data_IF_487236442350
#
_entry.id   IF_487236442350
#
_cell.length_a   1.000
_cell.length_b   1.000
_cell.length_c   1.000
_cell.angle_alpha   90.00
_cell.angle_beta   90.00
_cell.angle_gamma   90.00
#
_symmetry.space_group_name_H-M   'P 1'
#
loop_
_entity.id
_entity.type
_entity.pdbx_description
1 polymer ?
#
# COMPACT_ATOMS: atom_id res chain seq x y z
N UNK A 1 -19.14 13.12 7.93
CA UNK A 1 -18.07 11.58 6.67
C UNK A 1 -19.27 11.17 5.93
N UNK A 2 -18.26 10.93 4.67
CA UNK A 2 -19.08 10.83 3.21
C UNK A 2 -19.45 8.84 4.08
N UNK A 3 -20.42 8.91 3.22
CA UNK A 3 -20.51 7.25 3.18
C UNK A 3 -19.50 6.30 2.40
N UNK A 4 -19.10 5.73 2.67
CA UNK A 4 -18.16 4.51 2.07
C UNK A 4 -19.09 3.87 0.64
N UNK A 5 -18.19 3.95 0.13
CA UNK A 5 -18.64 3.74 -1.51
C UNK A 5 -18.97 2.08 -1.37
N UNK A 6 -19.67 1.81 -2.11
CA UNK A 6 -19.95 0.07 -2.25
C UNK A 6 -19.11 -0.77 -2.67
N UNK A 7 -18.49 -2.23 -1.40
CA UNK A 7 -17.58 -2.60 -1.56
C UNK A 7 -17.67 -3.46 -2.85
N UNK A 8 -18.38 -3.80 -3.92
CA UNK A 8 -17.76 -4.12 -5.70
C UNK A 8 -17.08 -2.90 -6.27
N UNK A 9 -17.08 -1.49 -5.71
CA UNK A 9 -16.84 -0.61 -6.04
C UNK A 9 -15.25 -0.46 -5.99
N UNK A 10 -14.73 -1.24 -5.35
CA UNK A 10 -13.33 -1.08 -5.18
C UNK A 10 -12.28 -2.02 -5.89
N UNK A 11 -11.72 -1.70 -6.25
CA UNK A 11 -10.19 -2.55 -6.76
C UNK A 11 -9.83 -2.97 -5.30
N UNK A 12 -9.79 -4.24 -5.13
CA UNK A 12 -8.99 -4.64 -4.25
C UNK A 12 -7.96 -5.43 -4.48
N UNK A 13 -6.57 -5.54 -3.74
CA UNK A 13 -5.91 -6.32 -3.28
C UNK A 13 -5.63 -6.96 -2.10
N UNK A 14 -4.97 -7.98 -1.52
CA UNK A 14 -4.39 -8.30 -0.88
C UNK A 14 -3.09 -8.31 -0.24
N UNK A 15 -2.44 -7.79 0.95
CA UNK A 15 -1.00 -7.84 1.40
C UNK A 15 -1.16 -8.88 2.73
N UNK A 16 0.06 -9.62 2.11
CA UNK A 16 0.28 -10.57 3.90
C UNK A 16 1.45 -9.80 4.45
N UNK A 17 0.41 -10.00 5.77
CA UNK A 17 1.79 -8.73 6.84
C UNK A 17 1.71 -9.89 7.83
N UNK A 18 3.52 -9.64 8.54
CA UNK A 18 3.55 -10.11 9.63
C UNK A 18 2.49 -9.28 11.08
N UNK A 19 2.32 -7.94 10.84
CA UNK A 19 1.70 -7.29 12.48
C UNK A 19 0.69 -6.33 11.43
N UNK A 20 -0.93 -6.37 11.46
CA UNK A 20 -1.47 -5.75 11.22
C UNK A 20 -1.76 -4.44 11.89
N UNK A 21 -1.41 -4.54 13.21
CA UNK A 21 -1.87 -3.18 13.77
C UNK A 21 -0.62 -1.98 13.16
N UNK A 22 0.39 -3.02 13.56
CA UNK A 22 1.94 -2.04 12.29
C UNK A 22 1.83 -1.56 11.32
N UNK A 23 0.79 -2.30 10.45
CA UNK A 23 0.82 -2.43 9.08
C UNK A 23 -0.45 -1.36 8.91
N UNK A 24 -1.05 -1.66 9.92
CA UNK A 24 -2.82 -0.15 9.30
C UNK A 24 -2.12 0.99 9.98
N UNK A 25 -1.60 1.53 10.75
CA UNK A 25 -0.92 2.47 11.60
C UNK A 25 -0.21 2.87 10.28
N UNK A 26 0.63 2.78 9.70
CA UNK A 26 1.51 2.94 8.61
C UNK A 26 0.91 3.15 7.59
N UNK A 27 0.12 2.84 6.67
CA UNK A 27 -0.90 3.34 5.73
C UNK A 27 -1.74 3.96 5.97
N UNK A 28 -2.72 4.10 7.30
CA UNK A 28 -3.34 5.35 7.55
C UNK A 28 -2.48 6.78 8.08
N UNK A 29 -1.04 6.37 8.33
CA UNK A 29 -0.69 7.82 8.88
C UNK A 29 0.13 8.36 7.75
N UNK A 30 0.86 7.53 7.09
CA UNK A 30 1.55 8.15 6.09
C UNK A 30 1.65 7.81 4.74
N UNK A 31 0.36 6.92 4.16
CA UNK A 31 -0.17 7.15 2.53
C UNK A 31 -1.21 7.30 2.42
N UNK A 32 -1.93 8.16 3.62
CA UNK A 32 -3.77 8.65 2.91
C UNK A 32 -4.45 7.58 2.64
N UNK A 33 -4.64 6.73 3.28
CA UNK A 33 -5.34 5.44 3.49
C UNK A 33 -6.70 5.60 4.80
N UNK A 34 -7.44 5.27 4.77
CA UNK A 34 -8.63 5.39 5.73
C UNK A 34 -8.93 4.45 5.80
N UNK A 35 -9.62 4.23 7.42
CA UNK A 35 -9.90 2.55 8.13
C UNK A 35 -11.34 2.39 7.10
N UNK A 36 -11.24 1.02 7.42
CA UNK A 36 -12.57 0.47 6.35
C UNK A 36 -13.18 -0.23 7.95
N UNK A 37 -12.37 -1.11 8.57
CA UNK A 37 -12.08 -2.04 9.11
C UNK A 37 -11.00 -2.67 10.23
N UNK A 38 -10.84 -2.64 11.06
CA UNK A 38 -9.82 -2.90 11.81
C UNK A 38 -9.88 -4.05 13.13
N UNK A 39 -9.52 -5.03 12.80
CA UNK A 39 -9.51 -6.50 14.08
C UNK A 39 -8.29 -7.38 13.96
N UNK A 40 -7.42 -6.08 14.77
CA UNK A 40 -5.99 -7.03 14.69
C UNK A 40 -6.14 -7.99 16.02
N UNK A 41 -5.52 -9.32 15.70
CA UNK A 41 -4.14 -9.41 15.01
C UNK A 41 -4.31 -10.15 13.54
N UNK A 42 -5.95 -10.33 13.28
CA UNK A 42 -6.03 -10.98 12.05
C UNK A 42 -5.98 -10.35 11.01
N UNK A 43 -6.62 -9.12 10.76
CA UNK A 43 -7.37 -8.58 9.33
C UNK A 43 -7.64 -7.08 9.66
N UNK A 44 -6.94 -6.43 8.69
CA UNK A 44 -7.47 -5.26 8.61
C UNK A 44 -8.29 -5.07 6.99
N UNK A 45 -8.52 -3.42 6.70
CA UNK A 45 -8.56 -3.37 5.50
C UNK A 45 -8.90 -1.45 5.71
N UNK A 46 -8.54 -0.87 4.60
CA UNK A 46 -8.02 0.10 4.51
C UNK A 46 -8.55 0.56 3.15
N UNK A 47 -8.62 2.02 2.85
CA UNK A 47 -9.32 2.61 1.21
C UNK A 47 -8.45 3.76 1.30
N UNK A 48 -7.70 4.29 -0.11
CA UNK A 48 -7.57 5.55 -0.60
C UNK A 48 -8.43 5.43 -2.14
N UNK A 49 -9.40 6.39 -2.10
CA UNK A 49 -10.43 6.53 -3.23
C UNK A 49 -10.65 5.28 -3.49
N UNK A 50 -10.76 4.69 -4.63
CA UNK A 50 -11.34 3.10 -4.98
C UNK A 50 -10.32 1.82 -4.88
N UNK A 51 -9.27 2.20 -4.80
CA UNK A 51 -8.31 1.34 -4.21
C UNK A 51 -8.75 0.78 -2.76
N UNK A 52 -8.83 -0.65 -2.45
CA UNK A 52 -8.94 -1.10 -1.34
C UNK A 52 -7.85 -2.10 -0.94
N UNK A 53 -7.08 -1.91 0.27
CA UNK A 53 -6.05 -2.87 0.66
C UNK A 53 -6.31 -3.75 1.58
N UNK A 54 -6.24 -5.29 1.59
CA UNK A 54 -6.84 -6.35 2.80
C UNK A 54 -5.53 -6.44 3.39
N UNK A 55 -5.47 -5.82 4.61
CA UNK A 55 -4.47 -6.29 5.32
C UNK A 55 -4.60 -7.60 6.34
N UNK A 56 -3.94 -8.63 5.62
CA UNK A 56 -4.07 -10.53 5.97
C UNK A 56 -2.87 -10.42 7.13
N UNK A 57 -2.89 -10.72 8.40
CA UNK A 57 -2.37 -11.38 9.18
C UNK A 57 -2.28 -12.67 9.32
N UNK A 58 -1.11 -13.06 9.85
CA UNK A 58 -0.61 -14.91 10.22
C UNK A 58 -2.04 -15.44 10.48
N UNK A 59 -2.94 -15.15 11.44
CA UNK A 59 -3.86 -15.68 11.73
C UNK A 59 -5.23 -15.44 11.25
N UNK A 60 -4.83 -15.03 9.41
CA UNK A 60 -6.33 -15.10 8.79
C UNK A 60 -6.28 -16.01 8.12
N UNK A 61 -7.46 -16.22 7.36
CA UNK A 61 -7.64 -16.65 6.22
C UNK A 61 -6.98 -16.09 4.77
N UNK A 62 -6.99 -15.31 4.64
CA UNK A 62 -6.20 -14.63 3.62
C UNK A 62 -4.81 -15.17 3.65
N UNK A 63 -4.61 -15.55 4.54
CA UNK A 63 -2.73 -16.26 5.07
C UNK A 63 -2.47 -17.72 5.07
N UNK A 64 -3.61 -18.38 5.22
CA UNK A 64 -3.58 -19.91 5.51
C UNK A 64 -3.08 -20.33 4.62
N UNK A 65 -1.97 -21.58 4.82
CA UNK A 65 -1.30 -22.37 4.01
C UNK A 65 -2.11 -23.46 3.09
N UNK A 66 -1.63 -23.02 1.97
CA UNK A 66 -2.56 -24.01 1.49
C UNK A 66 -2.61 -25.71 1.49
N UNK A 67 -3.46 -26.19 0.52
CA UNK A 67 -3.21 -28.29 1.00
C UNK A 67 -1.96 -28.55 0.27
N UNK A 68 -1.31 -27.65 -0.27
CA UNK A 68 -0.06 -28.50 -0.73
C UNK A 68 1.51 -27.89 -0.03
N UNK A 69 0.90 -27.17 0.65
CA UNK A 69 2.26 -26.48 1.92
C UNK A 69 3.06 -25.71 1.47
N UNK A 70 2.27 -24.75 0.50
CA UNK A 70 2.67 -23.49 0.25
C UNK A 70 2.13 -22.74 1.58
N UNK A 71 2.97 -21.68 1.56
CA UNK A 71 2.33 -20.38 2.65
C UNK A 71 2.73 -19.11 1.79
N UNK A 72 0.81 -18.29 1.97
CA UNK A 72 1.35 -17.05 1.51
C UNK A 72 2.63 -16.53 2.47
N UNK A 73 2.75 -15.29 1.43
CA UNK A 73 4.18 -14.45 2.39
C UNK A 73 3.69 -12.84 2.10
N UNK A 74 4.51 -12.13 3.13
CA UNK A 74 4.50 -10.72 1.89
C UNK A 74 5.70 -10.52 1.63
N UNK A 75 6.21 -9.60 0.54
CA UNK A 75 7.18 -9.76 -0.49
C UNK A 75 6.87 -9.48 -2.01
N UNK A 76 7.83 -9.79 -3.11
CA UNK A 76 7.48 -9.53 -4.12
C UNK A 76 7.74 -8.56 -4.93
N UNK A 77 7.61 -8.79 -5.82
CA UNK A 77 7.21 -7.11 -6.81
C UNK A 77 6.16 -6.90 -7.21
N UNK A 78 5.27 -7.27 -7.24
CA UNK A 78 3.87 -6.86 -7.72
C UNK A 78 3.19 -5.76 -6.70
N UNK A 79 3.17 -4.70 -7.14
CA UNK A 79 2.43 -3.57 -5.91
C UNK A 79 1.39 -2.92 -6.51
N UNK A 80 1.18 -1.79 -5.30
CA UNK A 80 -0.08 -0.80 -5.63
C UNK A 80 0.34 0.27 -6.14
N UNK A 81 -0.09 1.01 -6.93
CA UNK A 81 0.46 2.01 -7.68
C UNK A 81 -0.58 3.53 -7.43
N UNK A 82 0.23 4.31 -6.35
CA UNK A 82 -0.27 5.56 -6.05
C UNK A 82 0.08 7.11 -6.45
N UNK A 83 -0.89 7.55 -6.79
CA UNK A 83 -0.54 8.64 -7.58
C UNK A 83 -0.32 9.90 -6.47
N UNK A 84 0.91 10.76 -6.35
CA UNK A 84 0.94 11.95 -5.40
C UNK A 84 1.58 13.01 -6.37
N UNK A 85 1.22 14.63 -6.16
CA UNK A 85 1.53 15.56 -6.62
C UNK A 85 2.79 16.00 -6.92
N UNK A 86 4.04 15.82 -5.52
CA UNK A 86 5.24 15.91 -4.89
C UNK A 86 5.48 14.83 -4.52
N UNK A 87 6.31 13.82 -5.70
CA UNK A 87 7.26 12.41 -5.35
C UNK A 87 8.33 12.58 -4.39
N UNK A 88 9.26 13.97 -4.36
CA UNK A 88 10.55 14.49 -3.61
C UNK A 88 9.94 15.00 -2.47
N UNK A 89 8.82 15.34 -2.50
CA UNK A 89 8.30 16.21 -0.61
C UNK A 89 7.76 14.25 -0.23
N UNK A 90 7.22 13.95 -0.27
CA UNK A 90 6.51 12.33 -0.48
C UNK A 90 7.53 11.46 0.37
N UNK A 91 8.81 11.60 -0.30
CA UNK A 91 10.31 10.73 -0.08
C UNK A 91 10.71 10.99 0.85
N UNK A 92 10.55 12.36 1.20
CA UNK A 92 11.51 13.56 2.04
C UNK A 92 11.19 12.84 3.32
N UNK A 93 9.68 12.97 3.61
CA UNK A 93 9.21 12.52 5.06
C UNK A 93 8.71 11.15 5.25
N UNK A 94 8.63 10.08 4.21
CA UNK A 94 8.48 9.17 4.36
C UNK A 94 10.00 8.41 4.94
N UNK A 95 11.07 9.12 3.95
CA UNK A 95 12.45 8.72 4.98
C UNK A 95 12.85 9.47 5.77
N UNK A 96 12.46 10.19 6.56
CA UNK A 96 12.24 10.96 7.67
C UNK A 96 11.63 10.16 8.76
N UNK A 97 10.44 9.12 8.21
CA UNK A 97 10.03 8.72 9.51
C UNK A 97 10.48 7.28 9.49
N UNK A 98 11.63 7.07 8.75
CA UNK A 98 12.54 5.73 8.76
C UNK A 98 11.95 4.52 7.68
N UNK A 99 10.87 4.74 6.43
CA UNK A 99 10.87 3.68 5.56
C UNK A 99 12.01 3.65 4.57
N UNK A 100 11.96 2.18 4.17
CA UNK A 100 12.81 1.71 3.58
C UNK A 100 12.47 1.67 2.00
N UNK A 101 13.43 2.32 1.38
CA UNK A 101 13.15 2.34 0.03
C UNK A 101 14.20 1.11 -1.14
N UNK A 102 13.35 0.94 -1.99
CA UNK A 102 13.91 -0.06 -2.90
C UNK A 102 14.85 0.78 -4.15
N UNK A 103 14.65 1.87 -4.50
CA UNK A 103 15.06 2.47 -5.27
C UNK A 103 14.93 3.93 -4.84
N UNK A 104 15.69 4.67 -5.87
CA UNK A 104 16.01 5.96 -5.88
C UNK A 104 14.67 6.63 -6.59
N UNK A 105 13.91 7.80 -6.59
CA UNK A 105 13.20 8.70 -7.72
C UNK A 105 13.90 8.36 -9.26
N UNK A 106 12.91 7.92 -10.22
CA UNK A 106 13.37 7.11 -11.26
C UNK A 106 12.44 8.00 -12.81
N UNK A 107 13.18 8.94 -13.50
CA UNK A 107 12.04 10.01 -14.21
C UNK A 107 12.22 9.29 -15.43
N UNK A 108 10.99 9.33 -15.72
CA UNK A 108 11.09 8.86 -17.50
C UNK A 108 9.84 10.03 -18.20
N UNK A 109 9.82 9.73 -19.80
CA UNK A 109 8.78 10.13 -20.05
C UNK A 109 6.80 10.40 -19.57
N UNK A 110 7.06 9.44 -18.80
CA UNK A 110 5.35 9.53 -18.16
C UNK A 110 5.38 9.86 -16.90
N UNK A 111 6.40 10.10 -16.36
CA UNK A 111 6.66 10.94 -15.02
C UNK A 111 7.70 9.98 -13.95
N UNK A 112 7.19 10.69 -12.65
CA UNK A 112 8.58 10.22 -11.40
C UNK A 112 8.06 8.98 -10.75
N UNK A 113 8.63 7.68 -10.64
CA UNK A 113 8.31 7.04 -9.89
C UNK A 113 9.11 6.22 -8.32
N UNK A 114 9.06 6.20 -7.43
CA UNK A 114 10.04 5.71 -6.71
C UNK A 114 9.22 4.43 -6.05
N UNK A 115 9.80 3.07 -5.35
CA UNK A 115 9.69 2.09 -4.99
C UNK A 115 9.78 1.90 -3.12
N UNK A 116 9.04 1.78 -2.40
CA UNK A 116 9.32 1.50 -1.26
C UNK A 116 8.44 0.33 -0.46
N UNK A 117 9.03 0.30 0.97
CA UNK A 117 8.57 -0.96 1.08
C UNK A 117 7.68 -0.53 2.38
N UNK A 118 6.64 -1.08 2.78
CA UNK A 118 5.64 -1.46 4.02
C UNK A 118 6.50 -2.28 5.15
N UNK A 119 5.78 -2.16 6.24
CA UNK A 119 6.89 -2.52 7.29
C UNK A 119 7.08 -4.37 6.93
N UNK A 120 5.98 -5.04 6.45
CA UNK A 120 6.39 -6.54 5.87
C UNK A 120 6.95 -6.52 4.89
N UNK A 121 7.51 -5.57 4.45
CA UNK A 121 8.41 -5.84 3.03
C UNK A 121 7.51 -5.89 1.70
N UNK A 122 6.77 -5.50 1.97
CA UNK A 122 5.12 -5.02 0.81
C UNK A 122 5.75 -4.57 -0.36
N UNK A 123 5.87 -4.01 -1.50
CA UNK A 123 6.34 -2.87 -2.27
C UNK A 123 5.18 -2.39 -2.51
N UNK A 124 5.72 -0.80 -2.53
CA UNK A 124 4.14 0.44 -2.96
C UNK A 124 5.00 1.24 -3.98
N UNK A 125 4.73 1.50 -4.81
CA UNK A 125 5.01 2.48 -6.07
C UNK A 125 4.26 3.54 -5.60
N UNK A 126 4.84 4.72 -5.65
CA UNK A 126 4.84 6.30 -5.98
C UNK A 126 4.86 6.65 -7.17
N UNK A 127 3.75 7.40 -7.81
CA UNK A 127 4.27 8.09 -8.95
C UNK A 127 3.72 9.58 -9.24
N UNK A 128 4.45 10.66 -9.47
CA UNK A 128 4.21 11.61 -10.54
C UNK A 128 3.81 11.74 -11.34
N UNK A 129 2.36 11.87 -12.34
CA UNK A 129 2.73 11.58 -13.32
C UNK A 129 2.89 13.00 -14.02
N UNK A 130 4.02 13.11 -15.09
CA UNK A 130 4.64 14.29 -16.28
C UNK A 130 3.61 15.49 -16.06
N UNK A 131 3.75 16.50 -16.05
CA UNK A 131 2.98 17.92 -16.58
C UNK A 131 2.84 17.45 -17.95
N UNK A 132 1.45 17.81 -18.21
CA UNK A 132 1.10 17.57 -19.86
C UNK A 132 0.96 19.22 -20.13
N UNK A 133 1.67 18.81 -21.52
CA UNK A 133 1.79 20.13 -22.02
C UNK A 133 0.00 20.86 -22.45
N UNK A 134 0.48 22.28 -22.39
CA UNK A 134 -0.77 23.37 -22.41
C UNK A 134 -1.41 22.89 -23.91
N UNK A 135 -2.89 23.34 -23.84
CA UNK A 135 -3.50 22.77 -25.10
C UNK A 135 -3.20 24.02 -26.15
#
# INVERSE_FOLDING_TARGET
MPDPIPTHEYASIRYIVDDVAESFAFYTQHLGFTELTNFPPAFADIARGHLRVLLSGPMSSGARALPDGRQPVAGGWNRIHLIVDDIHHERDCLAAAGVVFRSDIITGPGGSQVVLDDPSGNPIELFQPAARPAP
#
